data_IF_731290299947
#
_entry.id   IF_731290299947
#
_cell.length_a   1.000
_cell.length_b   1.000
_cell.length_c   1.000
_cell.angle_alpha   90.00
_cell.angle_beta   90.00
_cell.angle_gamma   90.00
#
_symmetry.space_group_name_H-M   'P 1'
#
loop_
_entity.id
_entity.type
_entity.pdbx_description
1 polymer ?
#
# COMPACT_ATOMS: atom_id res chain seq x y z
N UNK A 1 21.98 -28.44 -10.92
CA UNK A 1 20.90 -28.08 -11.39
C UNK A 1 20.39 -27.29 -9.79
N UNK A 2 21.11 -25.84 -9.50
CA UNK A 2 20.53 -25.43 -8.36
C UNK A 2 19.17 -24.54 -8.54
N UNK A 3 18.51 -24.91 -8.10
CA UNK A 3 17.32 -24.14 -7.63
C UNK A 3 17.17 -22.72 -7.33
N UNK A 4 17.10 -21.34 -7.70
CA UNK A 4 17.14 -20.45 -6.77
C UNK A 4 16.22 -20.51 -5.80
N UNK A 5 16.13 -20.47 -4.90
CA UNK A 5 15.08 -20.13 -4.05
C UNK A 5 14.72 -18.68 -3.59
N UNK A 6 13.69 -18.16 -4.36
CA UNK A 6 12.97 -16.67 -3.83
C UNK A 6 12.94 -17.17 -2.35
N UNK A 7 13.91 -17.09 -1.20
CA UNK A 7 14.26 -16.60 0.25
C UNK A 7 13.72 -14.95 0.13
N UNK A 8 12.88 -14.74 0.13
CA UNK A 8 12.59 -13.43 1.21
C UNK A 8 13.28 -14.16 2.08
N UNK A 9 14.06 -13.35 3.02
CA UNK A 9 14.98 -13.68 4.09
C UNK A 9 14.18 -12.71 5.00
N UNK A 10 13.38 -12.97 5.85
CA UNK A 10 12.15 -12.92 7.03
C UNK A 10 13.41 -11.56 7.64
N UNK A 11 14.38 -11.26 7.70
CA UNK A 11 15.12 -10.36 8.47
C UNK A 11 15.59 -9.09 7.84
N UNK A 12 15.45 -9.21 6.23
CA UNK A 12 15.42 -7.81 5.41
C UNK A 12 13.97 -7.18 5.71
N UNK A 13 13.08 -7.67 5.86
CA UNK A 13 11.71 -7.38 5.75
C UNK A 13 11.36 -6.38 6.89
N UNK A 14 11.74 -6.30 8.27
CA UNK A 14 12.19 -5.78 9.78
C UNK A 14 12.44 -4.69 9.43
N UNK A 15 14.07 -4.54 8.84
CA UNK A 15 15.00 -3.64 8.92
C UNK A 15 14.71 -2.78 7.79
N UNK A 16 13.99 -3.16 6.59
CA UNK A 16 13.91 -2.34 5.73
C UNK A 16 12.54 -1.40 6.08
N UNK A 17 11.62 -1.99 6.39
CA UNK A 17 10.53 -1.40 7.04
C UNK A 17 11.12 -0.26 8.32
N UNK A 18 11.87 -0.73 9.39
CA UNK A 18 12.34 0.60 10.30
C UNK A 18 13.38 1.69 9.40
N UNK A 19 14.08 1.32 8.62
CA UNK A 19 14.35 2.31 7.74
C UNK A 19 13.95 3.01 6.96
N UNK A 20 12.95 2.64 6.53
CA UNK A 20 12.32 3.41 5.38
C UNK A 20 11.16 4.59 6.20
N UNK A 21 10.96 3.82 7.42
CA UNK A 21 10.03 4.54 8.68
C UNK A 21 10.96 5.67 9.08
N UNK A 22 12.31 5.53 9.20
CA UNK A 22 13.45 6.89 9.51
C UNK A 22 13.42 7.65 8.64
N UNK A 23 13.69 7.36 7.25
CA UNK A 23 13.94 8.02 6.46
C UNK A 23 12.71 9.43 5.47
N UNK A 24 11.34 8.42 6.38
CA UNK A 24 10.09 9.28 6.16
C UNK A 24 9.11 8.91 7.13
N UNK A 25 9.58 9.97 8.29
CA UNK A 25 8.73 10.19 9.43
C UNK A 25 7.23 10.68 9.37
N UNK A 26 6.50 11.01 7.99
CA UNK A 26 5.47 11.23 7.69
C UNK A 26 4.62 9.82 7.64
N UNK A 27 5.65 9.09 7.08
CA UNK A 27 5.01 7.41 6.87
C UNK A 27 4.55 6.68 7.94
N UNK A 28 4.21 7.71 9.07
CA UNK A 28 3.35 6.79 10.30
C UNK A 28 2.65 5.45 10.07
N UNK A 29 2.84 4.50 10.93
CA UNK A 29 2.58 3.29 11.57
C UNK A 29 0.68 3.59 11.35
N UNK A 30 0.22 4.97 11.94
CA UNK A 30 -0.94 5.43 11.70
C UNK A 30 -1.48 5.99 10.28
N UNK A 31 -0.88 6.35 9.44
CA UNK A 31 -1.07 6.37 7.88
C UNK A 31 -1.14 4.77 7.54
N UNK A 32 -0.62 3.67 7.88
CA UNK A 32 -1.07 2.41 7.54
C UNK A 32 -2.11 2.31 7.72
N UNK A 33 -2.48 2.15 9.27
CA UNK A 33 -4.09 1.99 9.64
C UNK A 33 -5.16 2.38 9.39
N UNK A 34 -5.02 4.09 9.04
CA UNK A 34 -6.17 4.60 8.45
C UNK A 34 -5.99 4.51 7.07
N UNK A 35 -5.41 3.87 6.37
CA UNK A 35 -5.70 3.01 5.03
C UNK A 35 -6.61 2.11 5.36
N UNK A 36 -6.93 1.47 6.26
CA UNK A 36 -7.94 0.35 6.59
C UNK A 36 -8.53 0.17 7.72
N UNK A 37 -9.08 1.66 8.30
CA UNK A 37 -10.24 1.46 9.59
C UNK A 37 -10.94 2.12 8.34
N UNK A 38 -12.51 2.17 9.33
CA UNK A 38 -13.81 2.53 8.81
C UNK A 38 -13.50 4.00 8.79
N UNK A 39 -15.12 4.47 7.89
CA UNK A 39 -14.59 5.89 7.23
C UNK A 39 -14.57 6.97 8.47
N UNK A 40 -16.04 6.70 9.55
CA UNK A 40 -16.47 7.59 10.90
C UNK A 40 -15.25 7.36 11.43
N UNK A 41 -14.56 6.36 11.86
CA UNK A 41 -13.64 6.33 12.97
C UNK A 41 -12.28 6.97 12.08
N UNK A 42 -11.57 6.69 10.83
CA UNK A 42 -10.11 7.25 9.83
C UNK A 42 -10.60 8.80 9.77
N UNK A 43 -11.91 9.40 9.97
CA UNK A 43 -12.16 10.92 9.93
C UNK A 43 -11.88 11.70 11.15
N UNK A 44 -12.74 11.01 12.19
CA UNK A 44 -12.17 11.19 13.73
C UNK A 44 -10.91 11.43 13.79
N UNK A 45 -9.82 10.61 13.56
CA UNK A 45 -8.56 10.33 13.91
C UNK A 45 -8.21 11.54 13.03
N UNK A 46 -8.92 11.88 11.75
CA UNK A 46 -7.95 12.93 10.82
C UNK A 46 -8.15 14.62 11.60
N UNK A 47 -9.07 14.49 12.33
CA UNK A 47 -9.77 15.81 12.78
C UNK A 47 -9.05 15.95 14.31
N UNK A 48 -8.88 14.53 14.97
CA UNK A 48 -8.03 14.99 16.52
C UNK A 48 -6.65 14.77 16.36
N UNK A 49 -5.87 14.42 14.93
CA UNK A 49 -4.64 14.62 14.49
C UNK A 49 -4.57 16.04 14.30
N UNK A 50 -5.33 16.48 13.72
CA UNK A 50 -5.04 18.17 13.38
C UNK A 50 -5.43 18.77 14.43
N UNK A 51 -6.38 18.73 15.19
CA UNK A 51 -6.39 19.42 16.35
C UNK A 51 -5.03 19.21 17.67
N UNK A 52 -4.33 18.16 17.68
CA UNK A 52 -3.01 17.97 18.52
C UNK A 52 -1.92 18.40 17.86
N UNK A 53 -1.90 18.76 16.59
CA UNK A 53 -0.87 19.52 15.77
C UNK A 53 -1.32 21.11 16.35
N UNK A 54 -2.24 21.62 15.90
CA UNK A 54 -3.13 23.03 16.74
C UNK A 54 -2.41 23.28 17.73
N UNK A 55 -2.71 22.74 18.01
CA UNK A 55 -1.81 22.75 19.92
C UNK A 55 -0.27 22.07 20.35
N UNK A 56 0.45 21.78 19.18
CA UNK A 56 1.46 22.15 18.83
C UNK A 56 2.45 20.11 19.34
N UNK A 57 1.38 19.62 19.22
CA UNK A 57 1.73 18.25 18.93
C UNK A 57 1.67 17.48 17.84
N UNK A 58 2.88 16.90 17.34
CA UNK A 58 3.04 16.05 16.18
C UNK A 58 2.63 14.36 16.45
N UNK A 59 1.94 13.65 15.75
CA UNK A 59 1.79 12.76 16.34
C UNK A 59 2.81 11.52 15.08
N UNK A 60 3.80 11.06 15.39
CA UNK A 60 4.75 10.00 15.30
C UNK A 60 4.47 8.92 15.25
N UNK A 61 5.35 7.85 14.54
CA UNK A 61 5.45 6.08 14.90
C UNK A 61 6.41 6.03 15.56
N UNK A 62 6.95 5.77 16.83
CA UNK A 62 7.95 5.64 17.82
C UNK A 62 8.39 4.19 18.13
N UNK A 63 7.32 3.32 17.59
CA UNK A 63 7.57 1.73 17.57
C UNK A 63 6.60 1.44 16.61
N UNK A 64 7.41 0.11 15.91
CA UNK A 64 6.49 -1.54 15.56
C UNK A 64 7.08 -2.24 16.07
N UNK A 65 6.05 -3.34 16.07
CA UNK A 65 6.25 -4.92 16.97
C UNK A 65 6.00 -5.65 16.25
N UNK A 66 6.57 -6.35 15.35
CA UNK A 66 5.60 -7.49 14.43
C UNK A 66 5.61 -8.91 15.60
N UNK A 67 4.30 -9.18 15.78
CA UNK A 67 4.04 -10.25 16.11
C UNK A 67 4.09 -11.48 15.10
N UNK A 68 5.08 -12.56 15.37
CA UNK A 68 4.67 -13.53 14.74
C UNK A 68 3.99 -15.00 15.30
N UNK A 69 3.15 -15.57 13.93
CA UNK A 69 2.38 -16.97 14.11
C UNK A 69 3.14 -17.41 15.48
N UNK A 70 2.04 -17.83 16.59
CA UNK A 70 2.56 -18.99 17.47
C UNK A 70 3.06 -19.60 16.76
N UNK A 71 4.63 -20.87 16.87
CA UNK A 71 4.94 -22.61 16.36
C UNK A 71 4.27 -23.81 17.06
N UNK A 72 3.31 -23.42 16.17
CA UNK A 72 2.10 -24.70 16.54
C UNK A 72 1.75 -24.98 14.91
N UNK A 73 1.40 -27.03 14.54
CA UNK A 73 0.16 -27.44 14.31
C UNK A 73 -0.58 -26.77 13.65
N UNK A 74 -1.18 -25.94 14.60
CA UNK A 74 -2.43 -25.51 14.01
C UNK A 74 -2.17 -24.15 12.92
N UNK A 75 -0.99 -23.62 13.35
CA UNK A 75 -0.37 -22.78 12.85
C UNK A 75 0.52 -22.94 11.75
N UNK A 76 0.65 -24.21 11.22
CA UNK A 76 1.54 -24.80 10.02
C UNK A 76 0.96 -24.14 8.78
N UNK A 77 1.69 -23.53 7.82
CA UNK A 77 1.31 -23.56 6.41
C UNK A 77 1.19 -24.52 5.63
N UNK A 78 0.17 -24.76 5.10
CA UNK A 78 0.23 -26.03 4.26
C UNK A 78 -0.11 -25.72 2.21
N UNK A 79 0.53 -26.15 1.63
CA UNK A 79 0.32 -25.89 -0.04
C UNK A 79 0.23 -27.13 -0.71
N UNK A 80 -0.56 -27.20 -1.64
CA UNK A 80 -0.28 -27.96 -2.77
C UNK A 80 -0.56 -27.59 -4.47
N UNK A 81 -0.12 -27.89 -4.77
CA UNK A 81 0.00 -28.20 -6.83
C UNK A 81 -0.66 -29.00 -7.73
N UNK A 82 -1.38 -29.30 -8.38
CA UNK A 82 -1.47 -29.91 -9.44
C UNK A 82 -1.38 -29.44 -10.37
N UNK A 83 -0.84 -29.89 -11.72
CA UNK A 83 -0.45 -29.54 -13.07
C UNK A 83 -0.73 -30.40 -13.75
N UNK A 84 -1.22 -30.19 -15.13
CA UNK A 84 -1.75 -31.25 -15.93
C UNK A 84 -1.62 -31.11 -17.26
N UNK A 85 -1.04 -31.51 -18.55
CA UNK A 85 -1.28 -30.85 -19.97
C UNK A 85 -2.77 -31.31 -20.51
N UNK A 86 -3.53 -30.36 -20.62
CA UNK A 86 -4.72 -30.85 -21.71
C UNK A 86 -5.20 -30.07 -22.47
N UNK A 87 -4.56 -30.74 -23.74
CA UNK A 87 -5.14 -29.96 -25.67
C UNK A 87 -3.73 -29.44 -25.50
N UNK A 88 -2.79 -29.77 -25.73
CA UNK A 88 -1.70 -28.49 -25.58
C UNK A 88 -1.79 -27.46 -24.78
N UNK A 89 -2.48 -27.67 -23.66
CA UNK A 89 -2.86 -26.14 -22.48
C UNK A 89 -2.11 -26.52 -21.54
N UNK A 90 -1.49 -26.03 -20.97
CA UNK A 90 -0.99 -26.24 -19.43
C UNK A 90 -2.01 -25.62 -17.99
N UNK A 91 -2.39 -26.60 -17.35
CA UNK A 91 -3.48 -25.83 -16.41
C UNK A 91 -2.84 -26.66 -15.08
N UNK A 92 -2.91 -25.49 -14.25
CA UNK A 92 -2.57 -25.85 -12.79
C UNK A 92 -3.29 -25.26 -12.07
N UNK A 93 -3.82 -26.15 -10.90
CA UNK A 93 -4.57 -25.52 -10.13
C UNK A 93 -3.94 -25.99 -8.58
N UNK A 94 -3.68 -24.46 -7.60
CA UNK A 94 -3.24 -24.84 -6.17
C UNK A 94 -3.96 -24.36 -5.26
N UNK A 95 -3.64 -24.91 -3.91
CA UNK A 95 -4.70 -24.31 -2.62
C UNK A 95 -3.46 -24.21 -1.95
N UNK A 96 -3.42 -22.93 -1.24
CA UNK A 96 -2.35 -22.54 -0.04
C UNK A 96 -3.53 -22.09 1.30
N UNK A 97 -3.75 -22.75 2.57
CA UNK A 97 -3.74 -22.02 3.39
C UNK A 97 -2.38 -21.74 4.40
N UNK A 98 -2.10 -20.88 4.89
CA UNK A 98 -1.20 -20.04 5.88
C UNK A 98 -1.63 -18.54 6.69
N UNK A 99 -0.09 -17.75 5.92
CA UNK A 99 -0.55 -16.51 6.55
C UNK A 99 0.07 -15.88 5.50
N UNK A 100 -0.98 -14.40 5.51
CA UNK A 100 0.06 -13.46 4.17
C UNK A 100 1.10 -13.30 4.53
N UNK A 101 2.33 -12.98 3.74
CA UNK A 101 3.35 -12.38 4.30
C UNK A 101 3.84 -10.50 4.27
N UNK A 102 2.28 -9.79 3.95
CA UNK A 102 2.45 -8.63 4.34
C UNK A 102 1.94 -8.75 5.87
N UNK A 103 2.07 -7.97 7.04
CA UNK A 103 1.42 -7.87 8.36
C UNK A 103 0.52 -6.70 7.81
N UNK A 104 -0.27 -6.88 8.98
CA UNK A 104 -0.93 -5.47 9.19
C UNK A 104 -1.61 -4.96 10.45
N UNK A 105 -1.97 -3.85 10.97
CA UNK A 105 -2.02 -3.47 12.40
C UNK A 105 -2.89 -4.01 13.09
N UNK A 106 -2.72 -4.24 14.58
CA UNK A 106 -3.62 -5.22 15.72
C UNK A 106 -4.00 -4.50 16.60
N UNK A 107 -2.97 -3.49 16.42
CA UNK A 107 -2.93 -2.86 17.90
C UNK A 107 -2.17 -1.05 17.80
N UNK A 108 -2.77 0.07 17.74
CA UNK A 108 -2.43 1.16 18.05
C UNK A 108 -2.26 1.52 18.80
N UNK A 109 -1.04 1.45 20.35
CA UNK A 109 -1.16 2.70 21.76
C UNK A 109 -0.56 3.66 21.61
N UNK A 110 -1.35 4.74 21.96
CA UNK A 110 -0.37 6.23 21.74
C UNK A 110 0.07 7.07 23.14
N UNK A 111 0.93 7.28 23.15
CA UNK A 111 1.71 8.16 24.79
C UNK A 111 1.80 9.32 24.42
N UNK A 112 1.84 10.62 25.58
CA UNK A 112 1.89 11.60 25.25
C UNK A 112 3.78 11.80 26.10
N UNK A 113 4.07 12.57 24.76
CA UNK A 113 5.91 13.37 25.03
C UNK A 113 5.63 14.18 24.89
N UNK A 114 6.03 15.10 26.36
CA UNK A 114 5.83 16.66 26.70
C UNK A 114 7.62 16.99 26.84
N UNK A 115 7.82 16.90 25.72
CA UNK A 115 9.53 17.02 24.67
C UNK A 115 9.54 18.16 24.19
N UNK A 116 9.49 19.56 24.38
CA UNK A 116 9.04 20.81 23.42
C UNK A 116 10.88 20.08 22.34
N UNK A 117 10.46 19.87 21.05
CA UNK A 117 11.61 19.84 20.06
C UNK A 117 11.28 21.17 19.15
N UNK A 118 12.28 21.90 18.79
CA UNK A 118 12.53 22.97 18.00
C UNK A 118 13.27 22.21 16.03
N UNK A 119 12.77 23.07 15.06
CA UNK A 119 13.36 22.65 13.92
C UNK A 119 14.93 23.07 14.41
N UNK A 120 16.09 21.78 14.10
CA UNK A 120 17.47 21.95 13.87
C UNK A 120 17.95 23.22 12.71
N UNK A 121 16.74 23.60 11.48
CA UNK A 121 17.52 24.10 10.89
C UNK A 121 17.68 25.53 11.10
N UNK A 122 16.68 25.81 12.17
CA UNK A 122 16.03 27.12 12.61
C UNK A 122 17.72 27.06 13.76
N UNK A 123 18.64 28.64 13.73
CA UNK A 123 19.72 28.03 14.65
C UNK A 123 19.09 28.66 16.37
N UNK A 124 19.31 28.43 17.69
CA UNK A 124 19.38 28.60 19.05
C UNK A 124 20.08 29.98 18.52
N UNK A 125 19.25 30.75 17.89
CA UNK A 125 20.54 32.09 18.19
C UNK A 125 19.33 32.73 19.07
N UNK A 126 19.68 33.33 20.15
CA UNK A 126 18.81 34.87 20.95
C UNK A 126 18.35 36.01 20.16
N UNK A 127 19.20 36.06 19.07
CA UNK A 127 18.28 37.31 18.08
C UNK A 127 17.28 36.49 17.03
N UNK A 128 17.32 35.21 17.28
CA UNK A 128 15.89 34.84 16.31
C UNK A 128 14.56 35.12 17.27
N UNK A 129 14.00 36.35 16.42
CA UNK A 129 12.44 35.83 17.44
C UNK A 129 11.55 34.73 17.73
N UNK A 130 11.26 34.32 18.46
CA UNK A 130 10.74 33.48 19.16
C UNK A 130 9.65 32.98 18.40
N UNK A 131 8.96 33.83 17.60
CA UNK A 131 7.58 34.16 16.72
C UNK A 131 8.27 33.17 15.46
N UNK A 132 9.54 33.26 14.86
CA UNK A 132 10.33 32.18 13.88
C UNK A 132 10.62 31.30 14.28
N UNK A 133 10.59 30.44 15.51
CA UNK A 133 10.75 29.06 16.00
C UNK A 133 9.81 27.99 15.51
N UNK A 134 9.84 27.37 14.67
CA UNK A 134 8.84 26.13 14.62
C UNK A 134 9.08 25.37 15.58
N UNK A 135 8.74 25.60 16.89
CA UNK A 135 8.44 24.41 18.11
C UNK A 135 7.38 23.46 18.49
N UNK A 136 7.04 22.26 18.50
CA UNK A 136 6.37 21.54 18.71
C UNK A 136 6.27 21.68 20.67
N UNK A 137 5.30 21.63 21.34
CA UNK A 137 5.10 21.27 22.45
C UNK A 137 5.66 19.56 22.88
N UNK A 138 5.22 18.90 22.28
CA UNK A 138 5.30 17.67 22.44
C UNK A 138 5.20 16.42 21.32
N UNK A 139 5.19 15.10 21.27
CA UNK A 139 4.92 14.44 20.57
C UNK A 139 3.91 13.41 21.03
N UNK A 140 2.64 13.00 20.12
CA UNK A 140 2.38 11.76 20.53
C UNK A 140 2.85 10.73 19.30
N UNK A 141 3.42 9.61 20.76
CA UNK A 141 4.20 8.99 20.17
C UNK A 141 3.20 7.54 20.08
N UNK A 142 2.93 7.27 18.81
CA UNK A 142 1.99 5.78 18.76
C UNK A 142 3.06 4.40 18.21
N UNK A 143 3.01 3.47 18.78
CA UNK A 143 3.72 2.16 18.85
C UNK A 143 2.33 1.59 18.14
N UNK A 144 3.03 0.74 17.34
CA UNK A 144 2.33 -0.19 16.33
C UNK A 144 2.34 -1.87 16.39
N UNK A 145 1.58 -2.27 16.91
CA UNK A 145 1.73 -4.12 16.72
C UNK A 145 0.87 -4.35 15.60
N UNK A 146 2.06 -5.25 14.66
CA UNK A 146 1.78 -5.86 13.54
C UNK A 146 1.33 -7.43 13.64
N UNK A 147 0.15 -7.76 12.91
CA UNK A 147 -0.01 -9.33 13.05
C UNK A 147 -0.15 -9.72 11.67
N UNK A 148 0.53 -10.83 10.85
CA UNK A 148 -0.21 -11.61 9.85
C UNK A 148 -1.10 -12.23 9.70
N UNK A 149 -2.07 -11.29 8.72
CA UNK A 149 -3.57 -12.43 8.89
C UNK A 149 -3.32 -13.83 8.30
N UNK A 150 -4.07 -14.58 8.68
CA UNK A 150 -4.80 -16.10 8.15
C UNK A 150 -5.25 -15.70 6.96
N UNK A 151 -4.88 -16.77 5.81
CA UNK A 151 -5.76 -16.38 4.56
C UNK A 151 -5.53 -18.12 4.21
N UNK A 152 -6.68 -18.22 3.19
CA UNK A 152 -6.69 -19.26 2.34
C UNK A 152 -6.41 -18.91 0.58
N UNK A 153 -5.92 -19.64 0.00
CA UNK A 153 -6.07 -19.02 -1.53
C UNK A 153 -6.19 -20.25 -2.51
N UNK A 154 -6.98 -20.18 -3.40
CA UNK A 154 -7.70 -20.89 -4.28
C UNK A 154 -7.06 -21.12 -5.64
N UNK A 155 -5.77 -21.07 -6.34
CA UNK A 155 -5.40 -20.96 -7.61
C UNK A 155 -5.78 -21.08 -8.46
N UNK A 156 -5.34 -21.25 -10.45
CA UNK A 156 -5.61 -21.47 -11.33
C UNK A 156 -4.45 -20.80 -11.54
N UNK A 157 -3.84 -21.63 -12.70
CA UNK A 157 -2.93 -21.47 -13.43
C UNK A 157 -3.29 -21.99 -14.94
N UNK A 158 -3.44 -20.96 -16.21
CA UNK A 158 -3.27 -21.59 -17.50
C UNK A 158 -2.68 -20.88 -18.83
N UNK A 159 -1.70 -21.46 -19.54
CA UNK A 159 -0.94 -21.25 -20.15
C UNK A 159 -1.34 -22.19 -21.34
N UNK A 160 -0.52 -21.03 -22.55
CA UNK A 160 -0.70 -22.32 -24.46
C UNK A 160 -0.32 -21.02 -24.76
N UNK A 161 -0.80 -21.96 -26.23
CA UNK A 161 -0.64 -20.81 -27.76
C UNK A 161 -1.80 -21.10 -28.02
N UNK A 162 -2.01 -20.35 -28.96
CA UNK A 162 -2.87 -19.69 -29.50
C UNK A 162 -3.15 -19.07 -31.30
N UNK A 163 -3.56 -19.66 -32.50
CA UNK A 163 -2.96 -19.13 -33.64
C UNK A 163 -4.65 -18.87 -34.52
N UNK A 164 -4.65 -17.96 -33.72
CA UNK A 164 -5.92 -17.16 -34.37
C UNK A 164 -5.95 -16.90 -36.23
N UNK A 165 -4.69 -16.02 -36.61
CA UNK A 165 -4.39 -15.88 -37.81
C UNK A 165 -3.96 -16.74 -38.80
N UNK A 166 -3.68 -17.79 -38.17
CA UNK A 166 -2.96 -18.96 -39.44
C UNK A 166 -3.13 -18.97 -40.38
N UNK A 167 -4.75 -18.90 -40.74
CA UNK A 167 -5.37 -19.13 -41.53
C UNK A 167 -5.09 -18.13 -42.82
N UNK A 168 -4.56 -16.74 -42.81
CA UNK A 168 -4.16 -15.66 -42.92
C UNK A 168 -2.93 -15.63 -43.27
N UNK A 169 -1.82 -16.38 -43.01
CA UNK A 169 -0.72 -16.45 -43.36
C UNK A 169 0.14 -17.57 -42.42
N UNK A 170 0.69 -18.68 -43.04
CA UNK A 170 1.78 -19.24 -42.19
C UNK A 170 3.34 -18.92 -41.78
N UNK A 171 3.49 -18.01 -42.26
CA UNK A 171 4.43 -16.86 -41.32
C UNK A 171 4.26 -16.27 -40.18
N UNK A 172 2.78 -16.19 -39.35
CA UNK A 172 2.31 -15.44 -38.37
C UNK A 172 2.77 -16.86 -37.35
N UNK A 173 3.48 -16.33 -36.60
CA UNK A 173 3.58 -17.43 -35.36
C UNK A 173 2.14 -17.49 -34.46
N UNK A 174 1.89 -18.60 -33.30
CA UNK A 174 1.19 -18.30 -32.23
C UNK A 174 1.16 -17.35 -31.69
N UNK A 175 0.01 -17.02 -30.96
CA UNK A 175 0.36 -15.60 -29.65
C UNK A 175 0.61 -16.54 -28.79
N UNK A 176 0.93 -16.55 -27.96
CA UNK A 176 1.26 -17.29 -26.42
C UNK A 176 0.75 -16.19 -25.47
N UNK A 177 -0.44 -17.34 -24.54
CA UNK A 177 -1.49 -16.76 -23.16
C UNK A 177 -0.87 -16.94 -22.20
N UNK A 178 -1.31 -16.49 -20.96
CA UNK A 178 -0.99 -17.04 -19.64
C UNK A 178 -2.69 -16.12 -18.71
N UNK A 179 -2.72 -17.16 -17.93
CA UNK A 179 -4.12 -16.43 -17.17
C UNK A 179 -3.53 -17.05 -15.86
N UNK A 180 -3.90 -16.30 -14.87
CA UNK A 180 -3.37 -16.45 -13.27
C UNK A 180 -4.73 -16.16 -12.55
N UNK A 181 -5.56 -16.83 -11.77
CA UNK A 181 -6.51 -16.47 -11.11
C UNK A 181 -6.27 -17.06 -9.53
N UNK A 182 -6.42 -16.15 -8.94
CA UNK A 182 -5.96 -16.26 -7.10
C UNK A 182 -7.51 -15.81 -6.58
N UNK A 183 -8.08 -16.99 -5.97
CA UNK A 183 -9.83 -16.56 -5.28
C UNK A 183 -8.90 -16.44 -3.63
N UNK A 184 -9.27 -15.38 -3.37
CA UNK A 184 -8.56 -15.19 -1.34
C UNK A 184 -9.21 -14.98 -0.84
N UNK A 185 -9.22 -15.89 0.28
CA UNK A 185 -10.44 -15.79 2.08
C UNK A 185 -9.47 -15.09 2.70
N UNK A 186 -9.55 -14.42 3.19
CA UNK A 186 -9.28 -13.82 4.31
C UNK A 186 -9.85 -14.26 5.61
N UNK A 187 -8.69 -14.03 6.49
CA UNK A 187 -9.45 -14.26 7.95
C UNK A 187 -9.71 -12.65 8.53
N UNK A 188 -10.53 -12.58 9.28
CA UNK A 188 -11.15 -11.52 9.88
C UNK A 188 -10.08 -11.37 10.85
N UNK A 189 -9.40 -9.91 10.62
CA UNK A 189 -8.54 -9.26 11.72
C UNK A 189 -8.96 -7.82 11.77
N UNK A 190 -9.20 -7.39 13.12
CA UNK A 190 -9.10 -6.16 14.36
C UNK A 190 -8.00 -5.78 14.22
N UNK A 191 -7.99 -4.12 14.98
CA UNK A 191 -7.40 -3.17 15.42
C UNK A 191 -7.82 -2.53 17.08
N UNK A 192 -7.32 -3.13 17.94
CA UNK A 192 -7.52 -2.00 18.98
C UNK A 192 -6.51 -0.45 18.92
N UNK A 193 -7.30 0.49 19.27
CA UNK A 193 -6.75 1.70 19.25
C UNK A 193 -6.59 2.02 20.58
N UNK A 194 -5.48 2.10 21.28
CA UNK A 194 -5.80 2.59 22.82
C UNK A 194 -4.66 3.73 23.27
N UNK A 195 -4.96 4.39 24.37
CA UNK A 195 -3.76 5.62 24.73
C UNK A 195 -3.48 5.94 26.00
N UNK A 196 -2.52 6.05 26.07
CA UNK A 196 -2.42 6.75 27.83
C UNK A 196 -3.09 7.90 27.81
N UNK A 197 -3.21 8.36 29.23
CA UNK A 197 -3.92 10.05 29.32
C UNK A 197 -2.59 10.83 28.58
N UNK A 198 -3.57 11.60 28.03
CA UNK A 198 -3.38 12.59 26.55
C UNK A 198 -4.03 14.01 26.95
N UNK A 199 -2.98 14.99 27.25
CA UNK A 199 -3.62 16.58 27.52
C UNK A 199 -3.33 17.28 26.34
N UNK A 200 -4.03 17.76 25.77
CA UNK A 200 -3.81 18.52 24.68
C UNK A 200 -4.78 19.83 25.06
N UNK A 201 -4.55 20.53 26.36
CA UNK A 201 -5.50 21.37 27.30
C UNK A 201 -7.23 21.05 27.45
N UNK A 202 -7.23 19.92 26.97
CA UNK A 202 -8.19 18.94 27.65
C UNK A 202 -7.76 17.37 27.54
N UNK A 203 -8.02 16.97 28.62
CA UNK A 203 -7.50 15.97 29.35
C UNK A 203 -8.60 14.57 29.09
N UNK A 204 -7.56 13.79 27.82
CA UNK A 204 -8.55 12.40 27.26
C UNK A 204 -7.93 11.42 27.92
N UNK A 205 -8.64 10.85 28.72
CA UNK A 205 -8.63 9.75 29.77
C UNK A 205 -8.03 8.45 29.19
N UNK A 206 -6.78 7.69 29.75
CA UNK A 206 -6.43 6.44 29.41
C UNK A 206 -7.58 5.80 29.30
N UNK A 207 -7.22 4.90 27.91
CA UNK A 207 -7.93 3.48 27.43
C UNK A 207 -7.93 3.46 26.00
N UNK A 208 -8.58 2.50 25.64
CA UNK A 208 -9.16 1.71 24.27
C UNK A 208 -10.16 3.00 24.16
N UNK A 209 -10.35 3.51 22.56
CA UNK A 209 -10.99 3.94 22.02
C UNK A 209 -12.52 3.54 22.23
N UNK A 210 -13.18 4.58 22.39
CA UNK A 210 -14.50 4.33 21.98
C UNK A 210 -14.95 4.13 20.03
N UNK A 211 -15.10 2.91 19.40
CA UNK A 211 -15.26 3.37 18.30
C UNK A 211 -16.81 3.51 17.72
N UNK A 212 -18.03 3.73 18.76
CA UNK A 212 -19.11 4.08 18.48
C UNK A 212 -20.16 3.12 18.12
N UNK A 213 -19.33 1.75 18.05
CA UNK A 213 -19.91 0.31 18.07
C UNK A 213 -19.97 -0.58 18.53
N UNK A 214 -21.03 0.07 19.88
CA UNK A 214 -21.43 -0.97 21.01
C UNK A 214 -20.49 -1.79 21.37
N UNK A 215 -19.06 -1.68 21.83
CA UNK A 215 -17.87 -2.65 22.34
C UNK A 215 -17.26 -3.77 20.76
N UNK A 216 -17.55 -3.38 19.37
CA UNK A 216 -16.90 -3.99 18.61
C UNK A 216 -16.25 -3.04 17.97
N UNK A 217 -14.99 -4.19 17.55
CA UNK A 217 -13.70 -3.24 16.81
C UNK A 217 -13.74 -3.24 15.94
N UNK A 218 -13.00 -1.72 15.33
CA UNK A 218 -12.97 -1.69 13.73
C UNK A 218 -11.97 -2.78 13.11
N UNK A 219 -12.47 -3.48 11.91
CA UNK A 219 -11.76 -4.27 11.17
C UNK A 219 -10.98 -3.57 10.45
N UNK A 220 -9.55 -4.02 9.94
CA UNK A 220 -8.51 -4.52 9.13
C UNK A 220 -8.80 -4.98 8.10
N UNK A 221 -8.69 -6.19 8.54
CA UNK A 221 -9.11 -7.19 7.42
C UNK A 221 -10.57 -7.94 7.31
N UNK A 222 -11.37 -7.23 6.81
CA UNK A 222 -12.47 -8.47 6.46
C UNK A 222 -12.47 -9.65 5.87
N UNK A 223 -13.42 -10.43 6.37
CA UNK A 223 -13.23 -12.27 5.90
C UNK A 223 -14.37 -12.10 4.88
N UNK A 224 -14.56 -11.36 3.68
CA UNK A 224 -15.15 -11.12 2.68
C UNK A 224 -13.96 -11.77 1.66
N UNK A 225 -14.38 -12.62 0.87
CA UNK A 225 -13.18 -13.30 0.14
C UNK A 225 -13.69 -12.10 -1.72
N UNK A 226 -12.02 -12.59 -1.60
CA UNK A 226 -11.68 -11.20 -2.98
C UNK A 226 -10.94 -12.27 -4.76
N UNK A 227 -11.40 -11.40 -5.61
CA UNK A 227 -10.48 -12.03 -6.70
C UNK A 227 -9.02 -11.17 -7.19
N UNK A 228 -8.10 -12.34 -7.27
CA UNK A 228 -6.69 -11.34 -8.19
C UNK A 228 -6.58 -12.23 -9.12
N UNK A 229 -5.92 -11.48 -10.29
CA UNK A 229 -5.88 -12.37 -11.58
C UNK A 229 -5.00 -11.51 -12.63
N UNK A 230 -4.12 -12.35 -13.52
CA UNK A 230 -3.53 -11.97 -14.81
C UNK A 230 -3.74 -12.21 -15.74
N UNK A 231 -4.11 -11.60 -16.97
CA UNK A 231 -3.98 -11.93 -18.58
C UNK A 231 -3.14 -11.44 -19.15
N UNK A 232 -2.09 -12.27 -19.75
CA UNK A 232 -1.13 -11.94 -20.58
C UNK A 232 -1.13 -12.53 -21.99
N UNK A 233 -0.40 -11.56 -22.73
CA UNK A 233 -0.11 -12.35 -23.64
C UNK A 233 0.82 -11.99 -24.48
N UNK A 234 1.87 -13.07 -24.67
CA UNK A 234 3.32 -12.77 -25.63
C UNK A 234 3.46 -13.01 -27.02
N UNK A 235 4.30 -12.49 -27.92
CA UNK A 235 4.40 -12.61 -28.87
C UNK A 235 6.17 -12.35 -29.64
N UNK A 236 6.55 -13.40 -30.36
CA UNK A 236 8.41 -13.15 -30.84
C UNK A 236 7.83 -12.64 -32.49
N UNK A 237 8.22 -11.56 -32.78
CA UNK A 237 7.85 -11.49 -33.87
C UNK A 237 8.67 -11.66 -34.47
N UNK A 238 10.36 -12.00 -34.34
CA UNK A 238 11.42 -12.33 -34.82
C UNK A 238 12.73 -12.97 -33.46
N UNK A 239 13.39 -13.12 -33.58
CA UNK A 239 14.69 -14.09 -32.78
C UNK A 239 14.88 -12.92 -32.03
N UNK A 240 15.04 -11.13 -32.72
CA UNK A 240 15.53 -10.19 -31.79
C UNK A 240 14.44 -9.86 -31.07
N UNK A 241 12.97 -9.67 -31.40
CA UNK A 241 12.04 -8.71 -30.79
C UNK A 241 11.14 -9.52 -30.08
N UNK A 242 10.84 -9.17 -28.67
CA UNK A 242 9.95 -9.83 -28.40
C UNK A 242 8.72 -8.88 -27.52
N UNK A 243 7.48 -9.05 -27.19
CA UNK A 243 6.40 -8.16 -26.56
C UNK A 243 5.76 -9.41 -25.66
N UNK A 244 5.59 -9.22 -24.40
CA UNK A 244 4.69 -9.56 -23.56
C UNK A 244 3.69 -8.00 -22.86
N UNK A 245 2.63 -8.52 -23.31
CA UNK A 245 1.40 -7.58 -22.65
C UNK A 245 0.55 -8.38 -21.28
N UNK A 246 0.59 -7.97 -20.56
CA UNK A 246 -0.70 -8.29 -19.20
C UNK A 246 -0.90 -7.34 -18.52
N UNK A 247 -2.64 -7.51 -18.12
CA UNK A 247 -3.61 -7.03 -17.20
C UNK A 247 -3.15 -7.72 -16.33
N UNK A 248 -2.85 -6.82 -14.96
CA UNK A 248 -2.74 -7.56 -13.61
C UNK A 248 -4.03 -7.08 -12.89
N UNK A 249 -4.61 -7.76 -12.13
CA UNK A 249 -5.36 -6.88 -10.79
C UNK A 249 -5.83 -7.60 -9.70
N UNK A 250 -4.80 -6.25 -8.97
CA UNK A 250 -4.47 -6.82 -7.64
C UNK A 250 -2.91 -7.62 -7.34
N UNK A 251 -2.27 -6.08 -7.09
CA UNK A 251 -0.79 -6.74 -6.78
C UNK A 251 -0.74 -7.35 -4.93
N UNK A 252 0.65 -8.15 -4.65
CA UNK A 252 0.72 -9.20 -3.54
C UNK A 252 0.38 -8.28 -2.10
N UNK A 253 0.57 -6.66 -2.33
CA UNK A 253 0.17 -5.66 -1.19
C UNK A 253 -0.93 -5.57 -0.89
N UNK A 254 -1.82 -5.92 -2.01
CA UNK A 254 -3.62 -5.33 -1.83
C UNK A 254 -3.88 -6.23 -1.22
N UNK A 255 -4.66 -6.22 -0.19
CA UNK A 255 -5.60 -7.07 0.63
C UNK A 255 -6.68 -6.45 1.18
N UNK A 256 -7.64 -7.56 0.92
CA UNK A 256 -9.36 -7.07 1.31
C UNK A 256 -9.94 -7.03 0.10
N UNK A 257 -11.61 -7.47 0.09
CA UNK A 257 -12.45 -6.97 -1.20
C UNK A 257 -12.49 -5.08 -1.08
N UNK A 258 -12.65 -5.09 -2.69
CA UNK A 258 -12.76 -3.68 -2.74
C UNK A 258 -12.33 -3.55 -4.43
N UNK A 259 -12.81 -3.26 -5.24
CA UNK A 259 -12.35 -3.44 -6.69
C UNK A 259 -13.52 -2.92 -7.56
N UNK A 260 -13.39 -2.99 -8.86
CA UNK A 260 -14.71 -2.73 -10.19
C UNK A 260 -15.35 -3.76 -9.69
N UNK A 261 -15.39 -4.59 -9.61
CA UNK A 261 -16.66 -5.86 -9.59
C UNK A 261 -17.37 -5.37 -8.29
N UNK A 262 -16.79 -5.24 -7.37
CA UNK A 262 -17.36 -4.48 -5.98
C UNK A 262 -17.81 -3.09 -6.02
N UNK A 263 -18.57 -2.29 -6.50
CA UNK A 263 -18.31 -0.60 -7.11
C UNK A 263 -18.64 0.12 -4.95
N UNK A 264 -17.91 0.46 -4.87
CA UNK A 264 -18.39 1.30 -3.85
C UNK A 264 -18.70 0.65 -2.49
N UNK A 265 -17.44 -0.04 -1.80
CA UNK A 265 -17.50 -1.02 -0.28
C UNK A 265 -16.55 -1.12 0.00
N UNK A 266 -15.65 -0.97 -0.81
CA UNK A 266 -14.30 -0.34 -0.14
C UNK A 266 -13.32 0.44 -1.01
N UNK A 267 -13.12 1.26 -0.71
CA UNK A 267 -11.88 2.01 -0.98
C UNK A 267 -10.64 2.69 0.08
N UNK A 268 -9.97 2.36 -0.26
CA UNK A 268 -8.78 2.92 0.32
C UNK A 268 -8.32 4.00 0.65
N UNK A 269 -7.75 5.17 1.50
CA UNK A 269 -7.17 6.09 1.57
C UNK A 269 -5.79 5.91 1.49
N UNK A 270 -5.43 6.92 1.04
CA UNK A 270 -3.87 7.32 0.23
C UNK A 270 -3.31 8.58 1.01
N UNK A 271 -3.89 9.50 0.84
CA UNK A 271 -3.97 10.76 1.55
C UNK A 271 -5.20 11.22 2.19
N UNK A 272 -4.48 11.81 3.75
CA UNK A 272 -5.63 12.33 4.34
C UNK A 272 -5.02 13.72 4.78
N UNK A 273 -6.05 15.12 4.42
CA UNK A 273 -5.60 15.85 5.06
C UNK A 273 -7.05 16.81 5.91
N UNK A 274 -7.28 17.81 6.65
CA UNK A 274 -8.16 18.73 6.52
C UNK A 274 -8.23 20.03 6.50
N UNK A 275 -9.33 20.61 5.88
CA UNK A 275 -9.20 21.62 5.62
C UNK A 275 -9.00 23.21 6.26
N UNK A 276 -7.96 23.68 5.90
CA UNK A 276 -7.35 24.83 6.89
C UNK A 276 -8.48 25.84 7.71
N UNK A 277 -7.98 26.03 8.93
CA UNK A 277 -8.48 27.82 9.39
C UNK A 277 -9.96 27.39 10.27
N UNK A 278 -10.12 26.15 10.52
CA UNK A 278 -11.32 26.03 11.79
C UNK A 278 -10.66 25.31 12.72
N UNK A 279 -10.05 25.32 13.87
CA UNK A 279 -9.46 24.82 14.99
C UNK A 279 -10.95 24.97 15.66
N UNK A 280 -11.75 26.37 15.68
CA UNK A 280 -12.45 26.48 16.47
C UNK A 280 -13.56 25.25 16.73
N UNK A 281 -14.20 24.77 15.21
CA UNK A 281 -14.96 23.44 15.80
C UNK A 281 -14.33 22.24 16.54
N UNK A 282 -13.24 21.78 16.98
CA UNK A 282 -13.04 21.21 17.63
C UNK A 282 -12.96 21.37 19.15
N UNK A 283 -12.36 23.09 19.57
CA UNK A 283 -13.24 23.43 20.62
C UNK A 283 -14.41 23.69 21.47
N UNK A 284 -14.79 24.03 20.01
CA UNK A 284 -16.42 23.89 20.42
C UNK A 284 -16.87 22.22 20.45
N UNK A 285 -16.64 21.20 19.79
CA UNK A 285 -16.79 19.86 20.07
C UNK A 285 -16.98 19.28 21.46
N UNK A 286 -15.65 19.69 22.32
CA UNK A 286 -14.96 19.44 23.20
C UNK A 286 -15.45 20.06 24.47
N UNK A 287 -15.88 21.22 24.11
CA UNK A 287 -16.23 22.33 25.33
C UNK A 287 -17.98 21.52 25.69
N UNK A 288 -18.67 21.22 24.17
CA UNK A 288 -20.18 20.92 24.38
C UNK A 288 -19.82 19.28 25.23
N UNK A 289 -18.97 18.24 24.43
CA UNK A 289 -19.05 17.30 25.25
C UNK A 289 -18.92 17.05 26.58
N UNK A 290 -17.49 18.23 27.15
CA UNK A 290 -17.47 18.16 28.61
C UNK A 290 -18.73 19.00 29.46
N UNK A 291 -19.56 20.16 28.78
CA UNK A 291 -21.12 20.64 29.39
C UNK A 291 -21.98 19.45 29.14
N UNK A 292 -21.93 18.57 28.17
CA UNK A 292 -23.71 17.81 28.39
C UNK A 292 -22.76 16.45 28.78
N UNK A 293 -21.94 16.14 29.03
CA UNK A 293 -21.33 14.69 29.79
C UNK A 293 -21.20 13.64 28.22
N UNK A 294 -21.59 14.16 27.09
CA UNK A 294 -21.72 12.82 25.67
C UNK A 294 -19.93 12.88 25.52
N UNK A 295 -19.80 12.01 24.86
CA UNK A 295 -18.71 11.34 24.20
C UNK A 295 -17.98 12.47 22.75
N UNK A 296 -16.91 12.98 22.78
CA UNK A 296 -16.71 13.21 21.60
C UNK A 296 -16.82 12.91 20.16
N UNK A 297 -17.14 11.54 20.81
CA UNK A 297 -17.19 10.94 19.41
C UNK A 297 -18.37 11.49 18.15
N UNK A 298 -19.41 11.83 18.54
CA UNK A 298 -20.39 11.98 17.18
C UNK A 298 -19.93 12.99 16.77
N UNK A 299 -19.76 14.26 17.39
CA UNK A 299 -19.47 15.40 17.26
C UNK A 299 -18.08 15.09 16.70
N UNK A 300 -17.56 14.89 16.95
CA UNK A 300 -15.39 14.64 15.71
C UNK A 300 -16.06 13.57 14.73
N UNK A 301 -16.78 12.83 15.10
CA UNK A 301 -17.27 12.00 13.10
C UNK A 301 -17.86 13.27 12.06
N UNK A 302 -19.18 14.18 12.87
CA UNK A 302 -19.39 15.12 12.01
C UNK A 302 -18.45 16.14 11.62
N UNK A 303 -17.78 16.58 12.09
CA UNK A 303 -16.73 17.72 12.00
C UNK A 303 -15.87 17.01 10.95
N UNK A 304 -15.35 15.57 11.37
CA UNK A 304 -14.17 14.55 10.08
C UNK A 304 -15.01 14.51 8.96
N UNK A 305 -16.61 14.27 8.62
CA UNK A 305 -17.10 14.08 7.69
C UNK A 305 -16.89 15.37 6.97
N UNK A 306 -17.69 16.62 7.44
CA UNK A 306 -17.14 17.74 7.11
C UNK A 306 -16.24 18.25 6.50
N UNK A 307 -14.83 18.52 7.48
CA UNK A 307 -13.63 18.94 6.91
C UNK A 307 -12.29 18.39 6.58
N UNK A 308 -12.35 17.05 6.66
CA UNK A 308 -11.69 15.73 6.11
C UNK A 308 -12.10 15.77 4.33
N UNK A 309 -10.69 15.94 4.05
CA UNK A 309 -10.46 15.96 2.55
C UNK A 309 -9.34 14.71 2.02
N UNK A 310 -9.82 13.86 1.03
CA UNK A 310 -9.35 12.21 0.78
C UNK A 310 -9.28 11.92 -0.44
N UNK A 311 -7.54 11.64 -0.89
CA UNK A 311 -7.40 10.49 -1.59
C UNK A 311 -7.80 9.76 -1.34
N UNK A 312 -8.58 8.85 -2.21
CA UNK A 312 -8.99 7.53 -2.23
C UNK A 312 -8.65 6.69 -3.38
N UNK A 313 -8.41 5.41 -3.26
CA UNK A 313 -8.64 4.41 -4.55
C UNK A 313 -9.15 2.90 -4.72
N UNK A 314 -9.81 2.59 -5.32
CA UNK A 314 -9.44 0.92 -5.38
C UNK A 314 -8.95 -0.27 -4.12
N UNK A 315 -9.46 -0.50 -3.15
CA UNK A 315 -8.45 -2.00 -2.46
C UNK A 315 -7.51 -2.52 -3.33
N UNK A 316 -8.25 -2.87 -4.39
CA UNK A 316 -7.31 -4.00 -5.55
C UNK A 316 -7.59 -2.82 -6.54
N UNK A 317 -6.22 -2.97 -7.13
CA UNK A 317 -5.52 -1.85 -8.29
C UNK A 317 -5.95 -3.24 -9.61
N UNK A 318 -5.33 -2.16 -10.53
CA UNK A 318 -5.75 -2.55 -11.82
C UNK A 318 -4.39 -1.91 -12.85
N UNK A 319 -3.75 -2.98 -13.83
CA UNK A 319 -2.08 -2.36 -13.95
C UNK A 319 -1.86 -3.46 -15.51
N UNK A 320 -1.51 -2.11 -16.64
CA UNK A 320 -1.53 -2.81 -17.46
C UNK A 320 0.11 -2.79 -17.55
N UNK A 321 0.90 -4.02 -17.70
CA UNK A 321 2.31 -4.57 -17.65
C UNK A 321 2.67 -4.33 -19.16
N UNK A 322 3.74 -3.88 -19.37
CA UNK A 322 4.79 -4.04 -20.90
C UNK A 322 5.89 -4.72 -20.72
N UNK A 323 6.31 -5.70 -21.17
CA UNK A 323 7.88 -6.07 -21.58
C UNK A 323 8.03 -6.10 -23.25
N UNK A 324 9.25 -5.13 -23.18
CA UNK A 324 9.74 -5.03 -24.44
C UNK A 324 11.04 -5.72 -24.61
N UNK A 325 11.50 -6.79 -25.02
CA UNK A 325 12.83 -7.40 -25.57
C UNK A 325 13.65 -7.51 -26.74
N UNK A 326 14.74 -6.53 -26.69
CA UNK A 326 15.49 -6.06 -27.65
C UNK A 326 16.39 -7.14 -27.89
N UNK A 327 17.01 -8.21 -28.61
CA UNK A 327 18.13 -8.97 -28.63
C UNK A 327 18.85 -8.67 -29.97
N UNK A 328 20.34 -8.78 -29.82
CA UNK A 328 21.05 -8.37 -30.74
C UNK A 328 22.58 -9.14 -30.71
N UNK A 329 23.29 -9.25 -31.56
CA UNK A 329 24.87 -9.35 -31.63
C UNK A 329 24.40 -10.98 -31.18
N UNK A 330 23.72 -12.07 -32.16
CA UNK A 330 24.05 -13.53 -31.91
C UNK A 330 23.17 -13.30 -30.27
N UNK A 331 22.49 -13.29 -29.97
CA UNK A 331 21.89 -13.42 -28.32
C UNK A 331 22.91 -12.68 -27.27
N UNK A 332 24.22 -12.27 -27.35
CA UNK A 332 24.60 -11.80 -26.61
C UNK A 332 24.29 -10.46 -26.14
N UNK A 333 23.81 -9.63 -26.54
CA UNK A 333 23.27 -8.28 -25.78
C UNK A 333 21.61 -8.09 -26.05
N UNK A 334 20.97 -7.47 -25.03
CA UNK A 334 19.87 -7.71 -24.72
C UNK A 334 19.20 -6.18 -24.05
N UNK A 335 18.49 -5.55 -24.44
CA UNK A 335 17.59 -4.64 -23.82
C UNK A 335 16.72 -4.46 -23.88
N UNK A 336 15.93 -4.79 -22.03
CA UNK A 336 14.61 -4.76 -21.52
C UNK A 336 14.15 -3.77 -21.62
N UNK A 337 12.96 -3.05 -21.62
CA UNK A 337 12.32 -2.01 -21.40
C UNK A 337 10.88 -2.97 -20.78
N UNK A 338 10.72 -2.66 -18.81
CA UNK A 338 9.18 -2.76 -18.73
C UNK A 338 8.67 -1.99 -18.56
N UNK A 339 7.62 -1.62 -18.50
CA UNK A 339 6.57 -0.37 -17.61
C UNK A 339 4.93 -1.34 -16.77
N UNK A 340 5.13 -1.00 -15.80
CA UNK A 340 3.45 -1.10 -15.00
C UNK A 340 3.26 0.20 -14.93
N UNK A 341 1.60 0.46 -15.52
CA UNK A 341 0.97 1.53 -15.40
C UNK A 341 -0.05 1.40 -14.47
N UNK A 342 -0.62 1.86 -13.49
CA UNK A 342 -1.87 1.91 -12.36
C UNK A 342 -2.85 2.29 -12.87
N UNK A 343 -3.89 1.72 -13.88
CA UNK A 343 -5.30 2.16 -14.33
C UNK A 343 -6.26 1.97 -13.27
N UNK A 344 -6.17 2.14 -12.16
CA UNK A 344 -7.14 1.75 -10.58
C UNK A 344 -8.15 3.24 -10.46
N UNK A 345 -7.61 4.43 -10.87
CA UNK A 345 -8.21 5.92 -10.49
C UNK A 345 -8.04 6.20 -9.22
N UNK A 346 -8.31 7.08 -9.40
CA UNK A 346 -7.80 8.02 -7.52
C UNK A 346 -9.26 9.15 -7.73
N UNK A 347 -9.31 9.23 -6.76
CA UNK A 347 -10.56 10.05 -6.36
C UNK A 347 -10.03 11.21 -5.13
N UNK A 348 -10.67 12.25 -4.92
CA UNK A 348 -10.59 13.46 -3.81
C UNK A 348 -12.26 13.47 -3.48
N UNK A 349 -12.03 12.75 -2.04
CA UNK A 349 -13.66 13.08 -1.82
C UNK A 349 -13.07 14.39 -0.27
N UNK A 350 -14.16 14.50 -0.81
CA UNK A 350 -14.56 16.27 0.08
C UNK A 350 -15.72 16.53 0.71
N UNK A 351 -16.23 17.27 1.09
CA UNK A 351 -17.79 17.10 1.60
C UNK A 351 -17.67 19.05 0.74
N UNK A 352 -19.12 18.69 0.06
CA UNK A 352 -19.68 20.19 -0.91
C UNK A 352 -20.78 20.59 0.59
N UNK A 353 -20.29 21.90 0.63
CA UNK A 353 -21.22 22.47 1.26
C UNK A 353 -22.45 23.03 0.52
N UNK A 354 -22.53 23.03 -0.61
CA UNK A 354 -23.83 23.10 -1.31
C UNK A 354 -24.72 22.33 -1.40
N UNK A 355 -24.49 21.23 -1.28
CA UNK A 355 -25.04 19.99 -1.78
C UNK A 355 -25.16 18.82 0.03
N UNK A 356 -24.62 19.66 0.95
CA UNK A 356 -24.64 19.15 2.71
C UNK A 356 -23.94 17.69 2.17
N UNK A 357 -23.80 17.01 1.34
CA UNK A 357 -23.27 15.75 1.14
C UNK A 357 -21.65 15.24 0.60
N UNK A 358 -20.73 14.58 0.32
CA UNK A 358 -19.72 14.56 0.32
C UNK A 358 -19.59 14.39 -0.83
N UNK A 359 -18.92 14.48 -2.04
CA UNK A 359 -19.05 14.73 -3.55
C UNK A 359 -17.18 14.17 -3.96
N UNK A 360 -16.97 13.02 -4.75
CA UNK A 360 -15.68 12.71 -5.35
C UNK A 360 -15.55 13.09 -6.88
N UNK A 361 -14.49 13.97 -7.15
CA UNK A 361 -13.45 14.23 -8.20
C UNK A 361 -12.07 13.47 -8.12
N UNK A 362 -12.94 13.01 -9.49
CA UNK A 362 -11.78 11.89 -10.33
C UNK A 362 -10.47 12.64 -10.55
N UNK A 363 -9.32 12.13 -10.25
CA UNK A 363 -8.27 12.19 -10.61
C UNK A 363 -7.46 11.63 -11.95
N UNK A 364 -7.35 12.41 -13.02
CA UNK A 364 -6.81 11.61 -14.28
C UNK A 364 -5.77 10.40 -14.47
N UNK A 365 -6.10 9.85 -15.11
CA UNK A 365 -4.62 8.74 -15.45
C UNK A 365 -3.31 9.41 -15.98
N UNK A 366 -3.80 10.52 -16.34
CA UNK A 366 -2.37 11.20 -17.51
C UNK A 366 -2.11 12.88 -16.95
N UNK A 367 -2.55 12.99 -15.64
CA UNK A 367 -2.73 14.12 -14.43
C UNK A 367 -2.44 13.59 -13.19
N UNK A 368 -2.79 14.28 -12.27
CA UNK A 368 -2.51 14.07 -10.94
C UNK A 368 -2.89 12.46 -10.16
N UNK A 369 -3.46 11.57 -11.19
CA UNK A 369 -3.93 10.16 -10.95
C UNK A 369 -2.89 9.44 -11.39
N UNK A 370 -1.47 9.97 -12.12
CA UNK A 370 -0.81 9.41 -12.75
C UNK A 370 0.44 8.45 -12.23
N UNK A 371 0.34 7.00 -12.08
CA UNK A 371 1.55 6.12 -11.43
C UNK A 371 2.35 5.01 -11.77
N UNK A 372 3.33 5.31 -12.49
CA UNK A 372 3.65 4.14 -13.01
C UNK A 372 5.03 4.05 -12.62
N UNK A 373 5.85 2.75 -13.03
CA UNK A 373 7.23 2.20 -12.86
C UNK A 373 7.64 2.17 -14.36
N UNK A 374 8.77 2.21 -14.47
CA UNK A 374 9.58 2.03 -16.19
C UNK A 374 10.60 1.17 -15.25
N UNK A 375 11.37 0.19 -15.62
CA UNK A 375 12.34 -0.46 -15.53
C UNK A 375 12.96 -0.34 -16.90
N UNK A 376 14.50 -0.03 -17.34
CA UNK A 376 14.68 0.00 -18.02
C UNK A 376 16.17 -1.19 -18.03
N UNK A 377 16.81 -2.40 -18.96
CA UNK A 377 17.76 -2.88 -18.56
C UNK A 377 18.75 -3.43 -19.44
N UNK A 378 19.77 -2.50 -19.15
CA UNK A 378 20.77 -3.80 -20.85
C UNK A 378 22.01 -4.68 -19.99
N UNK A 379 21.82 -5.92 -21.03
CA UNK A 379 22.77 -6.76 -20.72
C UNK A 379 23.63 -7.11 -21.76
N UNK A 380 25.11 -7.70 -21.88
CA UNK A 380 25.71 -8.24 -22.77
C UNK A 380 26.41 -8.71 -21.86
N UNK A 381 26.80 -10.04 -22.29
CA UNK A 381 27.84 -11.22 -22.80
C UNK A 381 29.10 -11.24 -23.13
N UNK A 382 29.91 -11.04 -23.07
CA UNK A 382 31.40 -10.64 -23.85
C UNK A 382 32.63 -11.64 -23.79
N UNK A 383 31.24 -13.03 -23.48
CA UNK A 383 31.84 -14.54 -23.56
C UNK A 383 32.97 -14.96 -22.87
N UNK A 384 33.72 -15.66 -22.54
CA UNK A 384 34.38 -16.22 -21.44
C UNK A 384 34.06 -16.33 -20.07
N UNK A 385 32.83 -16.53 -20.01
CA UNK A 385 31.53 -16.93 -18.59
C UNK A 385 31.85 -15.05 -18.07
N UNK A 386 31.96 -13.89 -18.56
CA UNK A 386 31.61 -12.74 -18.35
C UNK A 386 30.43 -11.89 -19.00
N UNK A 387 29.25 -12.07 -18.35
CA UNK A 387 28.13 -10.87 -17.75
C UNK A 387 28.44 -9.69 -17.25
N UNK A 388 27.81 -8.49 -18.24
CA UNK A 388 28.06 -7.19 -17.60
C UNK A 388 26.47 -6.79 -18.05
N UNK A 389 25.81 -6.16 -17.05
CA UNK A 389 24.65 -5.23 -16.79
C UNK A 389 24.13 -3.89 -16.22
N UNK A 390 23.42 -3.25 -16.44
CA UNK A 390 22.76 -2.16 -15.83
C UNK A 390 21.92 -2.01 -16.08
N UNK A 391 21.10 -1.30 -15.37
CA UNK A 391 19.56 -0.88 -15.45
C UNK A 391 19.11 0.25 -14.27
N UNK A 392 17.48 0.86 -14.41
CA UNK A 392 16.84 1.27 -13.15
C UNK A 392 15.89 1.05 -13.24
N UNK A 393 15.24 0.87 -11.63
CA UNK A 393 14.10 1.12 -11.85
C UNK A 393 13.40 2.56 -11.03
N UNK A 394 12.50 3.11 -12.04
CA UNK A 394 12.07 4.68 -12.37
C UNK A 394 10.40 4.35 -12.22
N UNK A 395 10.17 4.83 -10.25
CA UNK A 395 8.97 5.42 -9.87
C UNK A 395 8.19 6.76 -10.04
N UNK A 396 7.22 6.50 -10.34
CA UNK A 396 6.72 7.72 -11.30
C UNK A 396 5.10 8.08 -10.48
N UNK A 397 4.89 8.99 -10.01
CA UNK A 397 3.37 9.87 -9.96
C UNK A 397 3.72 10.81 -8.85
N UNK A 398 2.52 10.97 -8.01
CA UNK A 398 2.23 11.69 -6.63
C UNK A 398 2.38 11.28 -5.55
N UNK A 399 3.00 11.78 -4.34
CA UNK A 399 3.58 10.92 -3.02
C UNK A 399 1.92 10.17 -2.51
N UNK A 400 0.81 10.21 -3.04
CA UNK A 400 -0.35 9.36 -2.62
C UNK A 400 -0.56 7.95 -3.87
N UNK A 401 -0.33 8.08 -4.85
CA UNK A 401 0.17 7.17 -6.05
C UNK A 401 0.49 5.62 -5.43
N UNK A 402 0.31 4.79 -6.28
CA UNK A 402 0.66 3.59 -5.99
C UNK A 402 2.10 3.45 -5.96
N UNK A 403 2.67 3.91 -6.84
CA UNK A 403 4.30 4.20 -7.42
C UNK A 403 5.11 5.31 -6.50
N UNK A 404 3.88 6.42 -6.64
CA UNK A 404 4.47 7.79 -6.23
C UNK A 404 4.73 7.70 -4.49
N UNK A 405 4.04 6.97 -3.99
CA UNK A 405 4.07 6.86 -2.15
C UNK A 405 5.89 6.60 -1.97
N UNK A 406 6.03 7.27 -1.45
CA UNK A 406 7.58 7.32 -0.15
C UNK A 406 7.64 5.60 -0.15
N UNK A 407 6.36 4.73 0.19
CA UNK A 407 6.34 3.65 0.94
C UNK A 407 6.66 2.53 0.18
N UNK A 408 6.62 2.76 -1.19
CA UNK A 408 6.92 1.73 -1.81
C UNK A 408 8.63 1.85 -2.59
N UNK A 409 9.42 2.99 -1.64
CA UNK A 409 10.43 2.87 -2.00
C UNK A 409 10.85 3.91 -2.99
N UNK A 410 12.34 4.30 -3.20
CA UNK A 410 12.95 4.78 -4.18
C UNK A 410 13.12 4.80 -5.64
N UNK A 411 13.42 5.50 -6.54
CA UNK A 411 13.76 5.48 -7.67
C UNK A 411 15.63 4.44 -7.72
N UNK A 412 15.90 3.73 -8.20
CA UNK A 412 16.69 2.88 -8.15
C UNK A 412 17.63 3.08 -9.21
N UNK A 413 19.26 2.97 -9.58
CA UNK A 413 19.97 2.76 -10.03
C UNK A 413 20.86 1.56 -10.39
N UNK A 414 21.49 0.52 -10.65
CA UNK A 414 22.08 -0.45 -10.50
C UNK A 414 22.76 -1.13 -11.56
N UNK A 415 24.15 -1.83 -11.31
CA UNK A 415 24.92 -2.54 -12.10
C UNK A 415 25.33 -3.69 -11.62
N UNK A 416 25.53 -4.57 -12.71
CA UNK A 416 25.27 -6.35 -12.05
C UNK A 416 26.83 -6.78 -13.24
N UNK A 417 27.66 -7.38 -12.32
CA UNK A 417 28.61 -8.44 -13.10
C UNK A 417 28.54 -9.76 -12.46
N UNK A 418 28.18 -10.64 -13.28
CA UNK A 418 28.20 -12.29 -13.32
C UNK A 418 29.70 -13.05 -14.37
N UNK A 419 30.47 -13.51 -13.16
CA UNK A 419 31.40 -14.27 -13.93
C UNK A 419 31.48 -16.05 -13.69
N UNK A 420 31.06 -16.58 -14.73
CA UNK A 420 31.46 -18.22 -14.32
C UNK A 420 32.77 -18.87 -14.94
N UNK A 421 32.82 -20.02 -14.08
CA UNK A 421 34.21 -20.85 -14.81
C UNK A 421 33.50 -21.88 -15.35
#
# INVERSE_FOLDING_TARGET
TERHRLGWRLEGCRDFVLETIRHAPDISARMLSRRILDEALRRRLAFEQAFARSNGYATVASAIHPELPARSFDNMPFAFRLAFPVLEQDIAISYYRGFSDMPVPVRNHTHQVQRQTCDPAIPDDPATPQDERVCLNGLLETETTLNFPRLQVLGLNLAGEVNPLGWISESIQPIGYRVELAIVFPGRTEIVLDQDEINLGLTQPAGEYDYDRGGARPLVVEDTPFLKWVVGLDYSFSAHFYLNLMWVHGLPDEFGAGDFIHPGKSLVVRQGRVREGDNAGYVTCAATAVLTGQSIGPCGERYGRERAVEIVRPRIGDYAVLILDFKFNEDRGLVRLMGMWDFSGYFEDSFDEAAGTRARRYLSLFGDGFSAIVYPEFNYNFGGGLDLGAGALLQLGKSYTKFGDPAAGGSLVWTRARFRF
#
